data_IF_058660179192
#
_entry.id   IF_058660179192
#
_cell.length_a   1.000
_cell.length_b   1.000
_cell.length_c   1.000
_cell.angle_alpha   90.00
_cell.angle_beta   90.00
_cell.angle_gamma   90.00
#
_symmetry.space_group_name_H-M   'P 1'
#
loop_
_entity.id
_entity.type
_entity.pdbx_description
1 polymer ?
#
# COMPACT_ATOMS: atom_id res chain seq x y z
N UNK A 1 -29.26 10.33 34.23
CA UNK A 1 -27.64 9.53 34.33
C UNK A 1 -27.16 8.30 34.41
N UNK A 2 -27.30 7.89 33.02
CA UNK A 2 -26.93 6.74 32.77
C UNK A 2 -25.12 6.40 32.09
N UNK A 3 -25.11 5.90 33.26
CA UNK A 3 -23.43 5.06 33.19
C UNK A 3 -22.69 5.08 31.98
N UNK A 4 -21.64 5.48 30.64
CA UNK A 4 -21.63 5.12 29.89
C UNK A 4 -20.42 4.12 30.57
N UNK A 5 -20.69 2.46 29.84
CA UNK A 5 -19.58 1.62 30.18
C UNK A 5 -18.17 2.08 29.10
N UNK A 6 -17.25 2.37 30.40
CA UNK A 6 -15.53 3.14 29.92
C UNK A 6 -15.41 1.40 29.36
N UNK A 7 -14.96 1.20 28.21
CA UNK A 7 -14.55 0.22 27.78
C UNK A 7 -13.15 -0.16 28.90
N UNK A 8 -13.13 -0.94 28.99
CA UNK A 8 -11.69 -1.75 29.56
C UNK A 8 -10.54 -1.27 29.01
N UNK A 9 -9.69 -0.39 29.26
CA UNK A 9 -8.56 -0.40 28.61
C UNK A 9 -7.45 -2.13 28.99
N UNK A 10 -7.80 -2.57 27.86
CA UNK A 10 -6.81 -3.76 28.10
C UNK A 10 -5.45 -3.36 27.51
N UNK A 11 -4.39 -3.52 28.21
CA UNK A 11 -3.40 -3.30 28.31
C UNK A 11 -2.56 -4.88 28.59
N UNK A 12 -1.28 -5.24 27.35
CA UNK A 12 -0.87 -6.66 27.44
C UNK A 12 0.71 -6.22 27.48
N UNK A 13 1.19 -5.84 28.56
CA UNK A 13 2.49 -5.10 28.82
C UNK A 13 4.03 -6.27 27.79
N UNK A 14 3.48 -7.31 27.62
CA UNK A 14 4.13 -8.58 26.64
C UNK A 14 4.42 -7.66 25.61
N UNK A 15 3.48 -6.99 24.28
CA UNK A 15 3.57 -6.81 22.96
C UNK A 15 4.41 -5.41 23.01
N UNK A 16 4.95 -4.93 24.40
CA UNK A 16 5.62 -3.63 24.38
C UNK A 16 7.63 -4.14 24.92
N UNK A 17 7.80 -5.30 25.22
CA UNK A 17 8.81 -5.52 25.06
C UNK A 17 9.94 -4.72 23.97
N UNK A 18 11.11 -4.38 24.98
CA UNK A 18 12.56 -3.71 23.48
C UNK A 18 12.84 -5.21 23.46
N UNK A 19 12.81 -5.93 23.81
CA UNK A 19 13.92 -7.69 23.20
C UNK A 19 13.08 -8.09 21.92
N UNK A 20 11.62 -7.58 21.42
CA UNK A 20 11.15 -8.17 20.53
C UNK A 20 11.32 -7.07 19.42
N UNK A 21 11.95 -5.75 19.44
CA UNK A 21 12.14 -5.31 18.16
C UNK A 21 13.53 -5.24 18.00
N UNK A 22 14.35 -5.38 17.05
CA UNK A 22 15.46 -5.84 16.62
C UNK A 22 15.81 -3.96 16.35
N UNK A 23 16.86 -3.79 16.70
CA UNK A 23 17.47 -2.48 16.07
C UNK A 23 18.37 -2.63 14.51
N UNK A 24 17.79 -1.28 14.05
CA UNK A 24 18.04 -1.14 12.54
C UNK A 24 19.83 -1.79 12.18
N UNK A 25 20.10 -2.03 11.01
CA UNK A 25 21.56 -2.35 10.79
C UNK A 25 22.00 -0.75 10.68
N UNK A 26 23.33 0.00 10.85
CA UNK A 26 23.94 1.29 11.10
C UNK A 26 23.88 1.43 9.25
N UNK A 27 24.33 0.28 8.34
CA UNK A 27 24.76 0.64 6.87
C UNK A 27 23.91 -0.10 6.15
N UNK A 28 23.42 0.37 5.08
CA UNK A 28 22.47 0.01 3.85
C UNK A 28 23.36 -1.35 2.92
N UNK A 29 23.03 -1.23 1.66
CA UNK A 29 23.03 -2.23 1.00
C UNK A 29 23.96 -1.16 -0.80
N UNK A 30 23.72 0.22 -0.13
CA UNK A 30 24.28 1.47 -1.22
C UNK A 30 25.76 1.45 -1.13
N UNK A 31 25.84 1.59 0.48
CA UNK A 31 27.08 1.99 1.18
C UNK A 31 28.31 1.13 1.13
N UNK A 32 28.37 -0.19 0.89
CA UNK A 32 29.00 -1.31 0.29
C UNK A 32 29.30 -0.73 -1.08
N UNK A 33 28.13 -0.87 -2.00
CA UNK A 33 28.44 -0.26 -3.46
C UNK A 33 29.47 0.86 -3.44
N UNK A 34 28.99 2.15 -2.65
CA UNK A 34 29.89 3.72 -2.76
C UNK A 34 30.98 2.80 -2.43
N UNK A 35 31.58 2.19 -1.04
CA UNK A 35 32.55 1.98 -0.45
C UNK A 35 33.72 1.50 -2.23
N UNK A 36 33.04 0.47 -2.56
CA UNK A 36 33.61 -0.39 -3.95
C UNK A 36 33.79 0.80 -4.98
N UNK A 37 32.82 1.38 -5.47
CA UNK A 37 32.87 2.73 -7.14
C UNK A 37 33.05 3.58 -7.21
N UNK A 38 33.71 4.19 -5.60
CA UNK A 38 33.36 5.59 -5.48
C UNK A 38 34.61 6.25 -4.24
N UNK A 39 35.56 6.76 -4.66
CA UNK A 39 36.24 7.37 -3.54
C UNK A 39 36.03 8.39 -2.07
N UNK A 40 36.96 7.81 -1.48
CA UNK A 40 35.97 8.78 0.04
C UNK A 40 35.58 9.80 0.44
N UNK A 41 36.38 11.01 -0.93
CA UNK A 41 36.33 12.24 -0.40
C UNK A 41 35.51 12.71 -1.72
N UNK A 42 34.69 12.25 -2.66
CA UNK A 42 33.90 11.85 -3.42
C UNK A 42 32.45 11.05 -2.97
N UNK A 43 31.99 10.38 -1.47
CA UNK A 43 31.47 10.40 -1.63
C UNK A 43 29.86 10.67 -0.84
N UNK A 44 29.01 11.10 -0.91
CA UNK A 44 28.06 11.90 -0.35
C UNK A 44 27.23 11.56 1.01
N UNK A 45 27.40 12.82 1.71
CA UNK A 45 26.44 11.97 2.83
C UNK A 45 25.32 10.96 3.24
N UNK A 46 25.67 10.30 3.78
CA UNK A 46 23.72 9.59 3.63
C UNK A 46 23.09 9.60 4.42
N UNK A 47 22.02 9.80 4.63
CA UNK A 47 21.62 9.63 6.20
C UNK A 47 21.33 7.95 6.65
N UNK A 48 22.09 7.20 7.29
CA UNK A 48 21.77 6.31 7.98
C UNK A 48 20.97 6.33 8.96
N UNK A 49 21.10 7.74 9.83
CA UNK A 49 20.54 7.65 11.27
C UNK A 49 19.30 8.15 11.38
N UNK A 50 18.41 8.30 10.18
CA UNK A 50 16.69 8.22 10.03
C UNK A 50 16.53 9.58 10.86
N UNK A 51 17.27 10.52 10.63
CA UNK A 51 16.71 12.05 11.00
C UNK A 51 16.48 13.01 9.90
N UNK A 52 16.50 12.54 8.87
CA UNK A 52 15.80 13.55 7.16
C UNK A 52 14.31 13.22 7.18
N UNK A 53 14.09 14.19 7.01
CA UNK A 53 14.57 15.74 6.82
C UNK A 53 15.12 16.32 8.49
N UNK A 54 16.18 17.39 8.11
CA UNK A 54 16.81 17.25 9.69
C UNK A 54 16.66 19.02 10.37
N UNK A 55 15.61 18.98 9.80
CA UNK A 55 14.41 20.69 10.61
C UNK A 55 13.53 19.87 11.39
N UNK A 56 13.01 18.53 11.02
CA UNK A 56 11.94 17.84 12.23
C UNK A 56 12.31 17.48 13.27
N UNK A 57 11.58 17.43 14.22
CA UNK A 57 11.41 17.06 15.96
C UNK A 57 11.42 15.40 15.98
N UNK A 58 12.47 14.92 16.79
CA UNK A 58 12.75 13.54 16.15
C UNK A 58 11.08 13.25 17.24
N UNK A 59 10.57 13.64 17.96
CA UNK A 59 9.79 13.18 18.98
C UNK A 59 8.37 13.41 18.55
N UNK A 60 8.09 14.35 17.29
CA UNK A 60 6.87 13.99 16.26
C UNK A 60 6.95 14.08 15.08
N UNK A 61 7.31 13.71 14.42
CA UNK A 61 7.83 13.81 13.01
C UNK A 61 6.48 13.76 12.07
N UNK A 62 6.39 14.30 10.98
CA UNK A 62 5.72 14.18 9.91
C UNK A 62 5.38 12.35 8.97
N UNK A 63 4.89 11.68 9.92
CA UNK A 63 4.61 10.64 9.16
C UNK A 63 4.78 10.71 7.40
N UNK A 64 3.59 11.86 6.99
CA UNK A 64 3.22 12.12 5.91
C UNK A 64 4.68 12.22 4.86
N UNK A 65 5.22 13.40 5.23
CA UNK A 65 6.30 13.63 4.81
C UNK A 65 7.40 12.34 4.44
N UNK A 66 7.56 11.36 5.72
CA UNK A 66 8.79 10.97 6.14
C UNK A 66 8.26 9.59 4.94
N UNK A 67 6.62 9.15 4.80
CA UNK A 67 5.96 8.40 3.82
C UNK A 67 6.45 8.64 1.89
N UNK A 68 6.62 10.18 1.85
CA UNK A 68 6.24 10.55 0.56
C UNK A 68 7.82 10.68 0.79
N UNK A 69 9.07 10.75 1.14
CA UNK A 69 9.95 10.61 0.65
C UNK A 69 10.73 9.54 0.67
N UNK A 70 10.11 8.50 1.21
CA UNK A 70 10.47 6.71 1.11
C UNK A 70 11.74 7.17 2.64
N UNK A 71 11.68 8.13 3.49
CA UNK A 71 12.06 7.70 5.09
C UNK A 71 11.80 6.70 5.89
N UNK A 72 11.49 5.67 5.10
CA UNK A 72 10.97 4.27 5.86
C UNK A 72 11.92 4.24 7.08
N UNK A 73 13.25 4.59 7.35
CA UNK A 73 14.23 4.02 8.65
C UNK A 73 13.75 4.93 9.78
N UNK A 74 13.36 5.94 9.37
CA UNK A 74 12.45 7.59 10.51
C UNK A 74 11.19 6.78 11.18
N UNK A 75 9.85 6.06 9.87
CA UNK A 75 8.87 5.49 10.49
C UNK A 75 9.56 4.29 11.21
N UNK A 76 9.99 3.63 10.89
CA UNK A 76 10.75 2.24 12.26
C UNK A 76 11.15 2.33 13.22
N UNK A 77 11.90 3.56 13.16
CA UNK A 77 12.51 4.09 14.52
C UNK A 77 11.50 4.83 15.57
N UNK A 78 10.59 5.99 14.69
CA UNK A 78 9.39 6.20 15.43
C UNK A 78 8.25 4.99 16.01
N UNK A 79 7.78 3.90 15.52
CA UNK A 79 7.09 3.06 15.82
C UNK A 79 7.37 2.31 16.66
N UNK A 80 8.87 2.25 16.86
CA UNK A 80 9.18 1.44 18.01
C UNK A 80 9.19 1.91 19.28
N UNK A 81 9.68 3.01 19.26
CA UNK A 81 9.56 4.29 20.28
C UNK A 81 7.86 4.15 21.06
N UNK A 82 7.26 4.49 20.04
CA UNK A 82 5.80 4.22 20.67
C UNK A 82 5.57 2.76 20.94
N UNK A 83 5.50 1.32 20.41
CA UNK A 83 5.48 0.59 20.99
C UNK A 83 6.27 0.42 22.56
N UNK A 84 7.55 1.04 22.27
CA UNK A 84 8.16 0.81 24.04
C UNK A 84 7.34 1.60 25.03
N UNK A 85 6.94 2.89 24.67
CA UNK A 85 6.66 4.24 25.14
C UNK A 85 4.96 3.76 26.02
N UNK A 86 4.26 2.97 25.43
CA UNK A 86 3.21 1.73 25.78
C UNK A 86 3.39 1.13 26.26
N UNK A 87 4.25 0.62 26.70
CA UNK A 87 4.71 -0.26 28.12
C UNK A 87 5.04 0.56 29.24
N UNK A 88 5.44 1.66 29.03
CA UNK A 88 6.18 2.04 29.96
C UNK A 88 5.23 2.79 31.20
N UNK A 89 5.31 2.47 32.90
CA UNK A 89 4.83 2.69 33.61
C UNK A 89 4.00 4.44 33.26
N UNK A 90 2.36 4.71 33.66
CA UNK A 90 2.15 6.12 33.92
C UNK A 90 3.17 7.15 34.41
N UNK A 91 3.56 8.21 33.83
CA UNK A 91 4.12 9.48 34.64
C UNK A 91 2.85 9.52 35.90
N UNK A 92 3.42 9.46 36.92
CA UNK A 92 2.49 10.18 38.22
C UNK A 92 2.02 11.25 38.36
N UNK A 93 2.14 12.22 37.30
CA UNK A 93 1.41 13.47 37.34
C UNK A 93 1.05 14.26 36.34
N UNK A 94 0.06 14.00 35.54
CA UNK A 94 -1.04 14.27 34.18
C UNK A 94 -1.96 14.33 34.63
N UNK A 95 -2.80 15.63 34.72
CA UNK A 95 -3.91 15.76 34.90
C UNK A 95 -4.60 15.19 33.97
N UNK A 96 -6.12 14.27 33.68
CA UNK A 96 -6.88 13.23 32.99
C UNK A 96 -7.59 14.71 32.11
N UNK A 97 -6.80 14.85 30.53
CA UNK A 97 -7.93 15.75 29.82
C UNK A 97 -8.44 14.93 29.21
N UNK A 98 -9.86 15.27 29.59
CA UNK A 98 -10.90 14.54 28.73
C UNK A 98 -10.76 14.01 26.87
N UNK A 99 -11.57 12.87 26.73
CA UNK A 99 -12.03 12.87 25.20
C UNK A 99 -10.49 12.62 24.07
N UNK A 100 -9.95 11.49 24.63
CA UNK A 100 -9.32 10.48 23.38
C UNK A 100 -9.76 8.84 23.76
N UNK A 101 -10.66 8.36 22.76
CA UNK A 101 -11.58 7.45 22.95
C UNK A 101 -10.41 6.01 23.19
N UNK A 102 -9.01 6.10 22.91
CA UNK A 102 -8.42 4.53 23.35
C UNK A 102 -6.86 5.45 23.42
N UNK A 103 -6.60 5.31 24.89
CA UNK A 103 -5.11 6.16 25.16
C UNK A 103 -4.48 5.56 24.75
N UNK A 104 -2.69 5.80 24.85
CA UNK A 104 -1.46 5.78 24.00
C UNK A 104 -1.45 3.95 24.34
N UNK A 105 -1.78 3.77 25.27
CA UNK A 105 -1.23 2.14 26.13
C UNK A 105 -2.63 1.16 25.27
N UNK A 106 -3.78 1.77 24.71
CA UNK A 106 -4.72 0.51 24.25
C UNK A 106 -3.47 -0.54 23.83
N UNK A 107 -4.35 -1.83 23.32
CA UNK A 107 -3.55 -2.97 22.76
C UNK A 107 -3.74 -2.58 21.23
N UNK A 108 -5.14 -2.06 20.94
CA UNK A 108 -5.31 -1.78 19.62
C UNK A 108 -4.74 -0.83 19.14
N UNK A 109 -4.06 0.27 19.80
CA UNK A 109 -2.98 1.62 18.98
C UNK A 109 -2.25 0.96 19.01
N UNK A 110 -1.19 -0.29 20.00
CA UNK A 110 -0.12 -0.91 19.84
C UNK A 110 -0.02 -1.86 18.69
N UNK A 111 -1.04 -2.46 18.78
CA UNK A 111 -1.09 -3.19 17.38
C UNK A 111 -1.04 -2.81 15.81
N UNK A 112 -1.86 -1.25 16.31
CA UNK A 112 -1.70 -0.55 14.71
C UNK A 112 0.08 0.15 14.55
N UNK A 113 0.39 -0.22 15.56
CA UNK A 113 2.45 0.58 15.50
C UNK A 113 2.72 -0.71 15.07
N UNK A 114 2.95 -1.81 15.73
CA UNK A 114 3.34 -3.10 15.24
C UNK A 114 3.33 -3.26 13.54
N UNK A 115 1.94 -3.07 13.17
CA UNK A 115 1.64 -2.93 12.04
C UNK A 115 2.48 -1.78 10.68
N UNK A 116 2.42 -0.77 11.62
CA UNK A 116 3.26 0.51 10.93
C UNK A 116 4.96 -0.36 10.79
N UNK A 117 5.35 -0.54 11.87
CA UNK A 117 6.94 -0.89 12.05
C UNK A 117 6.79 -2.22 11.25
N UNK A 118 6.25 -3.28 10.98
CA UNK A 118 6.30 -4.16 9.90
C UNK A 118 6.30 -3.75 8.60
N UNK A 119 5.49 -3.22 7.91
CA UNK A 119 5.11 -2.75 6.79
C UNK A 119 6.65 -1.63 6.10
N UNK A 120 7.32 -0.92 7.71
CA UNK A 120 8.23 -0.19 7.52
C UNK A 120 9.67 -0.92 7.25
N UNK A 121 10.11 -2.33 7.79
CA UNK A 121 10.56 -3.22 7.83
C UNK A 121 10.75 -3.86 6.58
N UNK A 122 9.61 -4.20 5.65
CA UNK A 122 9.31 -4.73 4.31
C UNK A 122 10.08 -3.57 3.87
N UNK A 123 9.48 -2.07 3.52
CA UNK A 123 10.41 -1.35 2.61
C UNK A 123 11.40 -1.47 2.75
N UNK A 124 12.45 -1.23 3.95
CA UNK A 124 13.42 -1.19 4.18
C UNK A 124 14.45 -2.65 3.40
N UNK A 125 13.72 -3.62 3.02
CA UNK A 125 13.51 -4.56 2.42
C UNK A 125 14.73 -5.60 3.69
N UNK A 126 14.35 -5.34 5.04
CA UNK A 126 14.98 -5.55 6.06
C UNK A 126 14.17 -7.36 6.35
N UNK A 127 14.04 -8.15 5.74
CA UNK A 127 13.15 -9.41 5.11
C UNK A 127 13.54 -10.48 6.50
N UNK A 128 14.53 -10.46 7.18
CA UNK A 128 15.32 -11.06 8.20
C UNK A 128 14.59 -10.88 9.62
N UNK A 129 15.18 -9.52 9.96
CA UNK A 129 14.38 -8.90 11.06
C UNK A 129 12.73 -8.70 10.59
N UNK A 130 12.51 -8.33 9.78
CA UNK A 130 10.63 -8.52 9.76
C UNK A 130 10.15 -9.89 10.30
N UNK A 131 10.38 -11.38 9.63
CA UNK A 131 10.09 -12.80 9.71
C UNK A 131 10.31 -12.57 11.70
N UNK A 132 11.54 -12.58 12.05
CA UNK A 132 11.59 -12.90 13.64
C UNK A 132 10.72 -11.96 14.06
N UNK A 133 10.37 -10.58 14.05
CA UNK A 133 9.56 -9.75 14.60
C UNK A 133 8.20 -10.32 14.70
N UNK A 134 7.83 -10.33 13.45
CA UNK A 134 6.55 -10.86 13.17
C UNK A 134 6.10 -12.57 14.01
N UNK A 135 7.10 -12.90 13.93
CA UNK A 135 7.16 -14.11 14.60
C UNK A 135 6.82 -14.46 15.99
N UNK A 136 7.76 -13.65 16.36
CA UNK A 136 7.56 -13.01 18.02
C UNK A 136 6.32 -12.24 18.45
N UNK A 137 5.81 -11.73 17.90
CA UNK A 137 4.48 -10.85 17.65
C UNK A 137 3.68 -12.08 17.79
N UNK A 138 3.44 -12.64 17.20
CA UNK A 138 2.31 -14.04 16.75
C UNK A 138 2.35 -15.22 17.54
N UNK A 139 3.52 -14.70 18.24
CA UNK A 139 3.72 -15.81 19.70
C UNK A 139 2.91 -15.54 20.96
N UNK A 140 3.21 -13.93 20.79
CA UNK A 140 2.73 -13.49 21.75
C UNK A 140 0.76 -13.85 21.67
N UNK A 141 0.62 -13.34 20.37
CA UNK A 141 -0.89 -13.28 20.51
C UNK A 141 -1.39 -14.40 20.46
N UNK A 142 -1.10 -14.89 20.41
CA UNK A 142 -1.27 -16.91 20.48
C UNK A 142 -1.68 -17.42 21.86
N UNK A 143 -0.28 -16.71 22.60
CA UNK A 143 -0.25 -16.99 24.17
C UNK A 143 -1.23 -16.34 24.66
N UNK A 144 -1.44 -14.97 24.70
CA UNK A 144 -2.33 -14.25 25.50
C UNK A 144 -4.00 -14.66 25.08
N UNK A 145 -4.41 -14.66 26.43
CA UNK A 145 -6.11 -14.71 26.34
C UNK A 145 -6.92 -13.87 26.97
N UNK A 146 -7.94 -13.08 26.32
CA UNK A 146 -8.79 -12.05 27.07
C UNK A 146 -10.22 -12.73 27.39
N UNK A 147 -10.68 -11.87 28.28
CA UNK A 147 -11.85 -11.93 29.08
C UNK A 147 -13.26 -11.69 27.84
N UNK A 148 -13.78 -12.70 27.50
CA UNK A 148 -15.29 -12.18 26.43
C UNK A 148 -16.30 -12.27 26.97
N UNK A 149 -16.96 -10.93 26.92
CA UNK A 149 -18.11 -10.48 28.12
C UNK A 149 -18.82 -11.18 26.73
N UNK A 150 -20.01 -11.84 27.13
CA UNK A 150 -21.18 -12.75 26.73
C UNK A 150 -22.13 -11.25 27.19
N UNK A 151 -22.72 -10.62 26.48
CA UNK A 151 -23.71 -9.97 26.58
C UNK A 151 -25.15 -10.84 26.00
N UNK A 152 -25.65 -11.65 27.07
CA UNK A 152 -26.51 -12.47 26.91
C UNK A 152 -27.56 -11.46 28.36
N UNK A 153 -28.46 -10.70 27.57
CA UNK A 153 -29.46 -10.13 28.14
C UNK A 153 -30.39 -11.21 27.91
N UNK A 154 -30.82 -12.27 28.68
CA UNK A 154 -31.87 -12.17 29.21
C UNK A 154 -31.85 -13.90 29.89
N UNK A 155 -31.58 -13.27 31.44
CA UNK A 155 -32.04 -14.81 32.79
C UNK A 155 -31.41 -14.32 33.97
N UNK A 156 -32.24 -13.67 35.14
CA UNK A 156 -31.73 -13.31 36.09
C UNK A 156 -31.25 -14.38 36.93
N UNK A 157 -30.84 -15.12 36.32
CA UNK A 157 -29.94 -16.19 37.49
C UNK A 157 -28.66 -16.71 37.04
N UNK A 158 -28.18 -16.09 35.62
CA UNK A 158 -26.76 -17.02 35.74
C UNK A 158 -25.44 -16.53 35.89
N UNK A 159 -24.85 -17.05 36.65
CA UNK A 159 -23.60 -17.28 36.80
C UNK A 159 -22.96 -16.90 35.12
N UNK A 160 -21.87 -15.70 36.01
CA UNK A 160 -21.65 -14.61 34.66
C UNK A 160 -19.99 -15.51 34.53
N UNK A 161 -20.56 -16.61 33.88
CA UNK A 161 -19.14 -17.22 33.21
C UNK A 161 -18.46 -16.87 32.28
N UNK A 162 -17.39 -16.07 32.72
CA UNK A 162 -16.42 -15.92 31.87
C UNK A 162 -15.43 -16.86 30.80
N UNK A 163 -15.82 -16.72 29.13
CA UNK A 163 -15.30 -17.38 28.26
C UNK A 163 -13.89 -16.84 28.11
N UNK A 164 -13.31 -17.34 28.53
CA UNK A 164 -11.73 -17.00 27.65
C UNK A 164 -11.34 -17.11 26.40
N UNK A 165 -11.11 -16.39 25.33
CA UNK A 165 -10.30 -16.12 24.01
C UNK A 165 -9.32 -15.97 23.88
N UNK A 166 -8.25 -16.40 22.81
CA UNK A 166 -7.26 -16.06 22.68
C UNK A 166 -7.15 -14.43 21.87
N UNK A 167 -6.24 -13.83 22.23
CA UNK A 167 -6.07 -12.46 21.27
C UNK A 167 -6.29 -12.49 19.75
N UNK A 168 -5.36 -13.52 19.34
CA UNK A 168 -5.34 -13.80 18.37
C UNK A 168 -6.52 -13.87 17.28
N UNK A 169 -8.08 -14.65 18.09
CA UNK A 169 -9.30 -14.49 17.46
C UNK A 169 -10.08 -13.45 17.78
N UNK A 170 -9.22 -12.06 18.46
CA UNK A 170 -10.53 -10.89 18.55
C UNK A 170 -10.37 -10.20 17.72
N UNK A 171 -11.35 -9.29 17.21
CA UNK A 171 -11.59 -8.10 16.46
C UNK A 171 -10.40 -7.53 16.83
N UNK A 172 -9.62 -6.92 17.79
CA UNK A 172 -8.51 -6.16 18.26
C UNK A 172 -7.70 -6.21 17.20
N UNK A 173 -7.29 -7.84 16.91
CA UNK A 173 -5.96 -7.65 16.12
C UNK A 173 -6.10 -7.05 14.65
N UNK A 174 -5.62 -5.93 14.38
CA UNK A 174 -6.28 -5.56 12.76
C UNK A 174 -5.74 -6.72 11.83
N UNK A 175 -6.89 -6.44 10.95
CA UNK A 175 -6.82 -7.38 9.56
C UNK A 175 -5.70 -7.37 8.93
N UNK A 176 -5.29 -6.20 8.95
CA UNK A 176 -3.64 -5.86 7.66
C UNK A 176 -2.26 -6.68 8.58
N UNK A 177 -2.13 -7.24 9.90
CA UNK A 177 -1.45 -7.73 10.82
C UNK A 177 -2.09 -9.27 10.04
N UNK A 178 -3.17 -10.03 9.87
CA UNK A 178 -3.37 -11.27 9.39
C UNK A 178 -2.84 -11.41 8.17
N UNK A 179 -3.17 -10.06 7.26
CA UNK A 179 -2.53 -10.13 5.42
C UNK A 179 -1.05 -10.23 5.52
N UNK A 180 -0.42 -9.50 6.12
CA UNK A 180 0.93 -9.38 6.51
C UNK A 180 1.43 -10.91 6.67
N UNK A 181 0.96 -11.30 7.86
CA UNK A 181 1.83 -13.07 8.62
C UNK A 181 1.36 -13.88 7.20
N UNK A 182 0.10 -13.71 6.29
CA UNK A 182 -0.42 -14.46 5.11
C UNK A 182 0.57 -14.58 3.67
N UNK A 183 1.06 -13.33 3.73
CA UNK A 183 1.60 -12.93 2.79
C UNK A 183 3.65 -13.65 3.00
N UNK A 184 4.01 -13.26 3.82
CA UNK A 184 5.56 -13.81 4.22
C UNK A 184 6.17 -14.93 3.68
N UNK A 185 5.42 -15.84 3.46
CA UNK A 185 6.21 -17.12 2.56
C UNK A 185 6.40 -16.33 0.98
N UNK A 186 5.91 -15.34 0.68
CA UNK A 186 6.50 -14.66 -0.83
C UNK A 186 8.02 -14.11 -0.38
N UNK A 187 8.03 -13.74 1.00
CA UNK A 187 9.41 -13.32 0.96
C UNK A 187 10.73 -14.38 0.91
N UNK A 188 9.91 -15.60 1.35
CA UNK A 188 11.08 -17.02 1.27
C UNK A 188 11.17 -17.42 -0.04
N UNK A 189 10.54 -17.15 -1.22
CA UNK A 189 9.63 -17.45 -2.37
C UNK A 189 9.39 -18.82 -2.60
N UNK A 190 8.17 -18.85 -1.48
CA UNK A 190 7.57 -20.03 -1.19
C UNK A 190 5.67 -19.24 -1.87
N UNK A 191 5.67 -19.08 -3.12
CA UNK A 191 4.08 -18.55 -3.34
C UNK A 191 2.81 -19.08 -2.88
N UNK A 192 3.55 -21.02 -3.11
CA UNK A 192 2.14 -21.86 -2.57
C UNK A 192 1.65 -21.83 -1.35
N UNK A 193 2.43 -21.83 -0.63
CA UNK A 193 1.85 -21.59 0.97
C UNK A 193 1.72 -20.08 1.20
N UNK A 194 1.74 -18.83 0.77
CA UNK A 194 0.93 -17.92 0.79
C UNK A 194 0.15 -18.06 0.35
N UNK A 195 -0.34 -18.82 -1.06
CA UNK A 195 -1.65 -18.45 -1.50
C UNK A 195 -2.61 -19.42 -0.70
N UNK A 196 -2.19 -20.91 0.12
CA UNK A 196 -3.01 -21.22 0.90
C UNK A 196 -3.26 -20.05 2.28
N UNK A 197 -2.54 -19.69 2.30
CA UNK A 197 -2.59 -19.11 3.57
C UNK A 197 -3.52 -17.88 3.29
N UNK A 198 -3.60 -17.30 1.93
CA UNK A 198 -4.44 -16.03 1.90
C UNK A 198 -5.67 -16.76 1.42
N UNK A 199 -5.77 -17.86 0.86
CA UNK A 199 -6.98 -18.24 0.41
C UNK A 199 -7.85 -18.72 1.72
N UNK A 200 -7.09 -19.16 2.76
CA UNK A 200 -8.38 -19.51 4.24
C UNK A 200 -8.41 -18.00 4.56
N UNK A 201 -7.60 -17.23 4.43
CA UNK A 201 -7.79 -15.57 4.97
C UNK A 201 -9.62 -15.35 4.21
N UNK A 202 -9.49 -15.53 3.33
CA UNK A 202 -11.03 -15.40 2.01
C UNK A 202 -11.99 -16.46 2.75
N UNK A 203 -11.38 -17.82 2.35
CA UNK A 203 -12.70 -18.56 3.31
C UNK A 203 -13.01 -17.68 4.92
N UNK A 204 -12.38 -17.28 5.40
CA UNK A 204 -12.60 -16.48 6.54
C UNK A 204 -13.52 -15.47 6.67
N UNK A 205 -13.40 -14.43 5.33
CA UNK A 205 -14.19 -13.62 5.23
C UNK A 205 -15.19 -13.53 4.69
N UNK A 206 -15.04 -14.48 4.24
CA UNK A 206 -16.68 -15.13 3.45
C UNK A 206 -17.76 -15.46 4.42
N UNK A 207 -16.94 -16.45 5.04
CA UNK A 207 -17.84 -17.41 6.48
C UNK A 207 -18.24 -16.11 7.80
N UNK A 208 -17.24 -14.90 7.76
CA UNK A 208 -17.95 -14.00 8.21
C UNK A 208 -19.12 -12.63 8.15
N UNK A 209 -18.67 -12.43 6.72
CA UNK A 209 -20.00 -11.51 5.77
C UNK A 209 -21.02 -12.31 5.84
N UNK A 210 -21.15 -13.91 5.56
CA UNK A 210 -22.47 -14.71 5.88
C UNK A 210 -22.80 -15.25 7.05
N UNK A 211 -22.06 -14.54 8.29
CA UNK A 211 -22.25 -14.88 10.01
C UNK A 211 -22.96 -13.37 9.57
N UNK A 212 -22.82 -12.18 9.57
CA UNK A 212 -23.47 -11.04 9.66
C UNK A 212 -24.20 -10.69 9.23
N UNK A 213 -24.43 -11.31 7.86
CA UNK A 213 -25.82 -11.25 7.20
C UNK A 213 -27.13 -11.43 7.63
N UNK A 214 -26.48 -12.86 8.34
CA UNK A 214 -27.60 -13.74 8.63
C UNK A 214 -27.88 -13.25 10.06
N UNK A 215 -27.56 -12.36 11.21
CA UNK A 215 -27.51 -11.50 12.12
C UNK A 215 -28.74 -10.49 12.03
N UNK A 216 -28.16 -9.74 10.69
CA UNK A 216 -28.81 -8.50 10.04
C UNK A 216 -30.11 -9.30 9.81
N UNK A 217 -30.80 -10.19 8.97
CA UNK A 217 -32.35 -11.10 8.92
C UNK A 217 -32.59 -11.38 9.74
N UNK A 218 -31.79 -12.18 11.27
CA UNK A 218 -32.50 -13.07 11.50
C UNK A 218 -33.37 -11.68 12.93
N UNK A 219 -32.80 -10.87 13.14
CA UNK A 219 -32.89 -9.44 13.94
C UNK A 219 -33.96 -8.61 13.23
N UNK A 220 -34.00 -8.40 11.95
CA UNK A 220 -35.13 -8.35 10.63
C UNK A 220 -36.30 -8.77 11.23
N UNK A 221 -36.07 -10.27 11.10
CA UNK A 221 -37.59 -11.08 11.02
C UNK A 221 -38.50 -10.86 12.76
N UNK A 222 -37.35 -10.80 14.02
CA UNK A 222 -37.89 -10.74 15.09
C UNK A 222 -38.52 -9.67 15.70
N UNK A 223 -38.22 -8.36 14.68
CA UNK A 223 -39.07 -6.62 15.79
C UNK A 223 -39.85 -6.19 14.97
N UNK A 224 -41.20 -6.17 14.40
CA UNK A 224 -42.20 -5.55 13.94
C UNK A 224 -42.74 -4.12 14.73
N UNK A 225 -41.79 -4.18 15.72
CA UNK A 225 -42.12 -3.19 16.42
C UNK A 225 -40.98 -2.86 17.46
N UNK A 226 -41.06 -1.20 17.28
CA UNK A 226 -39.91 -0.47 18.27
C UNK A 226 -38.63 -1.00 18.69
N UNK A 227 -37.63 -0.19 18.26
CA UNK A 227 -36.61 0.79 19.11
C UNK A 227 -35.37 0.03 19.06
N UNK A 228 -34.67 -1.12 17.84
CA UNK A 228 -33.16 -1.16 17.59
C UNK A 228 -32.55 -1.27 16.45
N UNK A 229 -33.22 -0.18 15.75
CA UNK A 229 -32.05 -0.33 14.01
C UNK A 229 -30.92 -0.33 14.34
N UNK A 230 -30.22 0.36 15.11
CA UNK A 230 -28.72 0.12 15.57
C UNK A 230 -27.86 -0.80 15.08
N UNK A 231 -28.37 -1.75 15.87
CA UNK A 231 -27.75 -3.49 15.86
C UNK A 231 -27.72 -3.83 14.61
N UNK A 232 -29.07 -3.84 13.52
CA UNK A 232 -29.07 -4.27 12.38
C UNK A 232 -28.48 -3.22 11.25
N UNK A 233 -28.22 -2.45 11.77
CA UNK A 233 -27.47 -1.40 10.54
C UNK A 233 -26.04 -1.71 10.91
N UNK A 234 -25.65 -1.65 12.43
CA UNK A 234 -24.14 -2.14 12.83
C UNK A 234 -24.01 -3.70 11.93
N UNK A 235 -24.63 -4.61 11.99
CA UNK A 235 -24.71 -5.59 11.34
C UNK A 235 -24.11 -6.21 10.20
N UNK A 236 -25.04 -5.19 9.16
CA UNK A 236 -24.88 -4.39 7.64
C UNK A 236 -24.09 -3.78 7.37
N UNK A 237 -23.10 -3.06 8.16
CA UNK A 237 -21.97 -2.22 8.08
C UNK A 237 -21.09 -3.12 8.41
N UNK A 238 -20.68 -4.24 9.16
CA UNK A 238 -19.90 -5.32 9.32
C UNK A 238 -19.62 -6.31 7.88
N UNK A 239 -21.01 -6.85 7.72
CA UNK A 239 -21.32 -7.97 6.52
C UNK A 239 -20.58 -6.77 5.41
N UNK A 240 -20.70 -5.57 4.87
CA UNK A 240 -20.07 -4.86 3.94
C UNK A 240 -18.69 -4.94 3.87
N UNK A 241 -17.92 -4.69 4.82
CA UNK A 241 -16.61 -4.42 5.87
C UNK A 241 -16.24 -6.16 5.40
N UNK A 242 -16.82 -7.47 5.48
CA UNK A 242 -15.76 -8.33 5.61
C UNK A 242 -16.19 -9.04 3.98
N UNK A 243 -16.96 -8.19 3.40
CA UNK A 243 -17.13 -8.56 1.88
C UNK A 243 -16.01 -7.69 0.97
N UNK A 244 -15.74 -6.62 2.06
CA UNK A 244 -14.79 -5.33 1.01
C UNK A 244 -13.18 -6.42 1.45
N UNK A 245 -13.18 -6.69 2.65
CA UNK A 245 -11.98 -7.52 2.95
C UNK A 245 -11.97 -8.96 1.79
N UNK A 246 -13.04 -9.27 1.53
CA UNK A 246 -13.02 -10.33 0.79
C UNK A 246 -12.82 -10.02 -0.47
N UNK A 247 -13.03 -8.98 -0.89
CA UNK A 247 -12.58 -8.57 -2.49
C UNK A 247 -11.14 -8.32 -2.59
N UNK A 248 -10.52 -7.62 -1.69
CA UNK A 248 -8.85 -6.96 -1.52
C UNK A 248 -8.67 -8.49 -1.60
N UNK A 249 -8.73 -9.53 -1.02
CA UNK A 249 -7.96 -10.40 -0.56
C UNK A 249 -8.26 -11.93 -2.25
N UNK A 250 -9.36 -11.34 -2.76
CA UNK A 250 -9.61 -11.85 -4.15
C UNK A 250 -8.46 -11.22 -4.94
N UNK A 251 -8.46 -10.18 -4.79
CA UNK A 251 -7.70 -9.46 -6.12
C UNK A 251 -6.10 -10.09 -5.39
N UNK A 252 -5.59 -9.76 -4.35
CA UNK A 252 -4.67 -10.22 -3.66
C UNK A 252 -3.88 -11.90 -4.06
N UNK A 253 -5.31 -12.54 -3.61
CA UNK A 253 -4.91 -14.39 -4.40
C UNK A 253 -4.54 -13.94 -5.92
N UNK A 254 -5.17 -13.31 -6.61
CA UNK A 254 -4.73 -12.71 -8.24
C UNK A 254 -3.56 -12.63 -8.45
N UNK A 255 -2.77 -11.40 -7.86
CA UNK A 255 -1.47 -11.22 -8.21
C UNK A 255 -0.79 -12.66 -7.40
N UNK A 256 -0.76 -13.46 -6.70
CA UNK A 256 0.00 -14.34 -6.43
C UNK A 256 -0.13 -15.68 -7.40
N UNK A 257 -1.38 -15.76 -8.20
CA UNK A 257 -1.51 -16.71 -9.13
C UNK A 257 -0.76 -15.78 -10.61
N UNK A 258 -0.58 -14.38 -10.77
CA UNK A 258 -0.32 -13.94 -12.07
C UNK A 258 1.32 -14.54 -11.98
N UNK A 259 2.11 -14.68 -10.21
CA UNK A 259 3.53 -14.96 -10.33
C UNK A 259 3.44 -15.79 -10.33
N UNK A 260 2.88 -16.85 -10.24
CA UNK A 260 2.86 -18.37 -10.67
C UNK A 260 2.19 -18.40 -12.39
N UNK A 261 2.13 -17.35 -12.88
CA UNK A 261 1.52 -17.87 -14.74
C UNK A 261 0.34 -18.47 -14.50
N UNK A 262 -0.52 -18.75 -13.11
CA UNK A 262 -1.90 -19.39 -13.52
C UNK A 262 -2.57 -18.48 -13.91
N UNK A 263 -2.72 -17.60 -15.27
CA UNK A 263 -3.80 -17.01 -15.78
C UNK A 263 -5.49 -16.95 -15.56
N UNK A 264 -5.50 -18.49 -16.24
CA UNK A 264 -6.85 -19.49 -16.26
C UNK A 264 -7.44 -18.98 -14.72
N UNK A 265 -6.86 -19.39 -13.76
CA UNK A 265 -7.56 -19.63 -11.98
C UNK A 265 -7.56 -17.96 -11.84
N UNK A 266 -6.22 -17.14 -11.82
CA UNK A 266 -6.46 -15.65 -11.69
C UNK A 266 -7.91 -14.96 -12.32
N UNK A 267 -8.19 -15.27 -13.81
CA UNK A 267 -9.12 -14.73 -14.37
C UNK A 267 -10.68 -15.37 -13.68
N UNK A 268 -10.86 -16.81 -14.04
CA UNK A 268 -11.99 -17.06 -12.60
C UNK A 268 -12.27 -16.38 -11.58
N UNK A 269 -10.82 -16.21 -10.31
CA UNK A 269 -11.17 -15.88 -9.31
C UNK A 269 -11.81 -14.30 -9.54
N UNK A 270 -11.21 -13.67 -10.42
CA UNK A 270 -11.86 -12.12 -10.43
C UNK A 270 -12.91 -12.16 -11.04
N UNK A 271 -13.00 -13.01 -12.18
CA UNK A 271 -15.09 -12.41 -12.83
C UNK A 271 -16.08 -12.23 -11.85
N UNK A 272 -15.94 -12.96 -10.40
CA UNK A 272 -16.95 -12.38 -9.72
C UNK A 272 -17.29 -10.61 -9.45
N UNK A 273 -16.11 -10.10 -9.40
CA UNK A 273 -15.77 -8.74 -9.46
C UNK A 273 -16.23 -7.63 -10.44
N UNK A 274 -16.26 -7.93 -11.79
CA UNK A 274 -16.41 -7.71 -13.08
C UNK A 274 -17.88 -7.38 -13.12
N UNK A 275 -18.30 -6.05 -12.82
CA UNK A 275 -19.86 -5.54 -13.27
C UNK A 275 -20.15 -4.97 -15.06
N UNK A 276 -20.68 -5.58 -15.30
CA UNK A 276 -21.21 -5.18 -16.87
C UNK A 276 -21.81 -3.69 -16.69
N UNK A 277 -22.33 -3.66 -16.20
CA UNK A 277 -23.41 -2.61 -15.98
C UNK A 277 -22.63 -0.83 -16.20
N UNK A 278 -22.77 0.18 -17.37
CA UNK A 278 -21.99 1.28 -17.08
C UNK A 278 -22.75 2.24 -15.98
N UNK A 279 -23.89 1.95 -15.14
CA UNK A 279 -23.78 2.54 -13.75
C UNK A 279 -23.51 2.00 -12.77
N UNK A 280 -22.52 1.81 -12.86
CA UNK A 280 -21.81 0.61 -11.93
C UNK A 280 -20.22 1.52 -10.90
N UNK A 281 -20.24 1.37 -9.82
CA UNK A 281 -19.54 2.18 -8.91
C UNK A 281 -17.81 2.55 -9.53
N UNK A 282 -17.32 3.62 -8.96
CA UNK A 282 -16.06 4.01 -9.86
C UNK A 282 -15.03 2.47 -9.50
N UNK A 283 -15.11 1.73 -7.96
CA UNK A 283 -14.23 0.97 -7.53
C UNK A 283 -14.77 -0.18 -8.58
N UNK A 284 -15.87 -0.58 -8.82
CA UNK A 284 -16.22 -1.76 -9.88
C UNK A 284 -15.55 -1.53 -11.02
N UNK A 285 -15.59 -0.22 -11.63
CA UNK A 285 -14.94 -0.04 -13.00
C UNK A 285 -13.75 0.44 -12.86
N UNK A 286 -12.95 0.29 -11.51
CA UNK A 286 -11.44 -0.21 -11.70
C UNK A 286 -11.35 -1.70 -11.73
N UNK A 287 -12.05 -2.66 -11.35
CA UNK A 287 -11.84 -3.82 -11.08
C UNK A 287 -11.80 -4.24 -12.70
N UNK A 288 -13.27 -4.05 -13.70
CA UNK A 288 -12.90 -3.81 -15.08
C UNK A 288 -11.25 -3.17 -15.59
N UNK A 289 -10.92 -2.73 -15.38
CA UNK A 289 -9.36 -1.76 -15.96
C UNK A 289 -8.18 -3.22 -15.14
N UNK A 290 -8.54 -3.50 -13.71
CA UNK A 290 -7.44 -4.53 -13.79
C UNK A 290 -7.64 -5.50 -14.62
N UNK A 291 -8.88 -6.39 -14.75
CA UNK A 291 -8.84 -7.17 -15.53
C UNK A 291 -8.32 -7.34 -17.25
N UNK A 292 -8.75 -6.19 -17.57
CA UNK A 292 -7.86 -5.35 -18.96
C UNK A 292 -6.37 -5.98 -19.00
N UNK A 293 -5.97 -5.31 -17.68
CA UNK A 293 -4.41 -5.54 -17.00
C UNK A 293 -4.29 -6.97 -17.26
N UNK A 294 -4.94 -8.12 -16.62
CA UNK A 294 -4.15 -9.37 -16.71
C UNK A 294 -4.88 -10.11 -17.72
N UNK A 295 -5.45 -9.62 -18.72
CA UNK A 295 -5.83 -9.82 -20.24
C UNK A 295 -4.82 -9.47 -21.09
N UNK A 296 -4.10 -8.32 -21.03
CA UNK A 296 -2.90 -8.04 -21.36
C UNK A 296 -1.73 -8.65 -21.30
N UNK A 297 -1.24 -9.40 -19.56
CA UNK A 297 -0.26 -9.74 -19.32
C UNK A 297 -0.51 -11.69 -19.88
N UNK A 298 -1.68 -12.20 -19.81
CA UNK A 298 -2.28 -13.25 -20.62
C UNK A 298 -2.08 -13.48 -22.50
N UNK A 299 -1.89 -12.22 -22.65
CA UNK A 299 -1.78 -12.06 -24.72
C UNK A 299 -3.15 -11.98 -25.01
N UNK A 300 -4.35 -11.76 -24.15
CA UNK A 300 -5.65 -11.69 -24.60
C UNK A 300 -6.00 -10.25 -24.86
N UNK A 301 -5.52 -9.83 -25.86
CA UNK A 301 -5.41 -8.25 -26.44
C UNK A 301 -7.18 -7.80 -26.96
N UNK A 302 -7.29 -9.04 -27.39
CA UNK A 302 -8.75 -8.24 -27.76
C UNK A 302 -10.41 -8.30 -26.42
N UNK A 303 -9.47 -9.35 -25.15
CA UNK A 303 -10.48 -9.28 -24.36
C UNK A 303 -10.35 -7.72 -23.57
N UNK A 304 -8.58 -7.57 -23.68
CA UNK A 304 -8.41 -6.17 -22.72
C UNK A 304 -8.89 -4.98 -23.34
N UNK A 305 -9.61 -4.84 -24.67
CA UNK A 305 -9.62 -3.83 -25.59
C UNK A 305 -11.20 -3.59 -25.36
N UNK A 306 -11.90 -5.17 -25.49
CA UNK A 306 -13.30 -4.85 -24.83
C UNK A 306 -13.58 -4.01 -23.47
N UNK A 307 -12.79 -4.69 -22.63
CA UNK A 307 -12.89 -4.02 -20.97
C UNK A 307 -12.58 -2.57 -20.98
N UNK A 308 -11.51 -2.43 -21.63
CA UNK A 308 -11.14 -0.60 -21.89
C UNK A 308 -12.32 -0.11 -22.38
N UNK A 309 -12.80 -0.77 -23.52
CA UNK A 309 -13.66 0.45 -24.21
C UNK A 309 -15.19 0.22 -23.72
N UNK A 310 -15.51 -0.69 -22.66
CA UNK A 310 -16.56 -0.87 -21.89
C UNK A 310 -16.80 0.55 -20.44
N UNK A 311 -15.28 0.41 -20.08
CA UNK A 311 -15.18 1.51 -19.17
C UNK A 311 -15.17 3.47 -19.59
N UNK A 312 -14.61 3.25 -20.85
CA UNK A 312 -14.54 4.54 -21.34
C UNK A 312 -15.50 4.69 -22.09
N UNK A 313 -16.76 4.14 -22.27
CA UNK A 313 -18.35 4.25 -22.36
C UNK A 313 -18.78 4.38 -21.42
N UNK A 314 -18.67 4.18 -20.25
CA UNK A 314 -19.13 4.79 -18.84
C UNK A 314 -18.94 6.09 -18.29
N UNK A 315 -17.83 6.11 -18.94
CA UNK A 315 -17.05 7.31 -18.16
C UNK A 315 -18.14 8.63 -18.89
N UNK A 316 -18.22 9.63 -18.52
CA UNK A 316 -18.79 11.23 -18.99
C UNK A 316 -17.98 11.79 -19.73
N UNK A 317 -17.75 12.19 -20.98
CA UNK A 317 -17.07 12.84 -21.64
C UNK A 317 -16.91 14.65 -20.73
N UNK A 318 -15.54 14.96 -20.42
CA UNK A 318 -15.41 16.28 -19.68
C UNK A 318 -15.91 17.04 -20.70
N UNK A 319 -16.91 17.79 -20.59
CA UNK A 319 -17.75 18.65 -20.49
C UNK A 319 -16.92 20.05 -20.22
N UNK A 320 -17.30 20.51 -20.65
CA UNK A 320 -15.99 21.97 -20.42
C UNK A 320 -16.77 23.21 -19.54
N UNK A 321 -17.89 22.67 -18.69
CA UNK A 321 -18.48 23.64 -18.06
C UNK A 321 -18.84 23.42 -16.80
N UNK A 322 -18.82 23.92 -15.75
CA UNK A 322 -19.00 24.14 -14.25
C UNK A 322 -19.15 23.70 -12.94
N UNK A 323 -18.15 24.15 -12.41
CA UNK A 323 -18.02 24.69 -11.06
C UNK A 323 -19.08 23.80 -9.95
N UNK A 324 -19.09 22.62 -9.56
CA UNK A 324 -19.00 21.96 -8.07
C UNK A 324 -17.81 20.67 -8.03
N UNK A 325 -16.97 21.03 -7.12
CA UNK A 325 -16.53 20.44 -6.37
C UNK A 325 -16.76 19.52 -5.72
N UNK A 326 -17.26 18.48 -5.85
CA UNK A 326 -18.00 17.37 -4.80
C UNK A 326 -16.84 16.41 -4.49
N UNK A 327 -16.80 15.69 -3.33
CA UNK A 327 -15.99 14.91 -2.90
C UNK A 327 -15.76 13.69 -4.26
N UNK A 328 -16.53 13.43 -4.74
CA UNK A 328 -16.68 12.50 -5.94
C UNK A 328 -15.63 12.68 -7.28
N UNK A 329 -15.07 13.89 -7.09
CA UNK A 329 -14.86 14.07 -8.40
C UNK A 329 -12.71 13.12 -8.10
N UNK A 330 -12.45 13.09 -7.02
CA UNK A 330 -11.37 12.25 -6.54
C UNK A 330 -11.25 11.02 -6.95
N UNK A 331 -12.28 10.39 -6.99
CA UNK A 331 -13.12 8.79 -7.68
C UNK A 331 -12.57 8.79 -8.78
N UNK A 332 -13.49 9.75 -9.01
CA UNK A 332 -13.64 9.72 -11.12
C UNK A 332 -12.33 9.85 -11.12
N UNK A 333 -11.35 10.55 -11.21
CA UNK A 333 -9.91 11.38 -11.79
C UNK A 333 -9.11 10.41 -11.33
N UNK A 334 -9.19 9.78 -10.45
CA UNK A 334 -8.16 8.24 -9.78
C UNK A 334 -8.72 7.14 -11.54
N UNK A 335 -10.08 6.81 -11.90
CA UNK A 335 -10.24 5.71 -12.59
C UNK A 335 -10.05 6.69 -14.12
N UNK A 336 -10.21 8.01 -14.76
CA UNK A 336 -9.74 8.12 -15.29
C UNK A 336 -7.81 8.33 -15.79
N UNK A 337 -7.10 8.60 -14.44
CA UNK A 337 -6.15 7.52 -14.63
C UNK A 337 -5.55 6.75 -14.89
N UNK A 338 -6.24 5.53 -14.36
CA UNK A 338 -6.03 4.34 -14.32
C UNK A 338 -6.49 3.73 -16.12
N UNK A 339 -7.44 4.18 -16.61
CA UNK A 339 -8.40 4.19 -17.95
C UNK A 339 -7.10 4.24 -18.97
N UNK A 340 -6.62 5.56 -18.72
CA UNK A 340 -5.51 6.56 -19.78
C UNK A 340 -4.11 5.28 -19.60
N UNK A 341 -3.62 4.88 -18.40
CA UNK A 341 -2.46 3.89 -18.09
C UNK A 341 -3.05 2.52 -19.07
N UNK A 342 -4.08 2.30 -18.88
CA UNK A 342 -4.69 0.54 -19.54
C UNK A 342 -4.81 0.91 -21.06
N UNK A 343 -5.02 2.27 -21.95
CA UNK A 343 -5.01 2.57 -22.92
C UNK A 343 -3.75 2.75 -23.60
N UNK A 344 -2.88 3.13 -22.82
CA UNK A 344 -1.41 3.77 -23.19
C UNK A 344 -0.61 2.11 -23.16
N UNK A 345 -0.62 1.56 -22.10
CA UNK A 345 -0.42 -0.42 -22.11
C UNK A 345 -0.92 -1.05 -23.12
N UNK A 346 -2.21 -0.45 -23.59
CA UNK A 346 -2.76 -1.53 -24.86
C UNK A 346 -2.71 -0.98 -25.46
N UNK A 347 -1.81 0.28 -25.85
CA UNK A 347 -1.28 0.63 -27.43
C UNK A 347 0.23 -0.17 -27.40
N UNK A 348 1.05 -0.03 -26.69
CA UNK A 348 2.19 -0.66 -26.39
C UNK A 348 2.50 -1.91 -26.78
N UNK A 349 1.00 -2.94 -26.27
CA UNK A 349 1.33 -4.34 -26.68
C UNK A 349 0.61 -4.55 -28.05
N UNK A 350 -0.13 -3.62 -28.45
CA UNK A 350 -0.21 -3.59 -30.24
C UNK A 350 0.94 -3.23 -30.80
N UNK A 351 2.33 -2.68 -30.46
CA UNK A 351 2.96 -1.69 -31.27
C UNK A 351 3.10 -0.55 -31.71
N UNK A 352 1.78 -0.02 -31.64
CA UNK A 352 1.32 1.15 -31.88
C UNK A 352 2.34 2.29 -30.75
N UNK A 353 3.61 2.15 -30.77
CA UNK A 353 4.14 3.05 -30.06
C UNK A 353 4.13 4.82 -30.22
N UNK A 354 3.81 5.07 -31.67
CA UNK A 354 3.35 6.43 -31.57
C UNK A 354 2.02 6.95 -30.98
N UNK A 355 1.20 6.13 -31.18
CA UNK A 355 -0.48 6.18 -30.29
C UNK A 355 -0.13 6.07 -28.50
N UNK A 356 0.97 5.41 -28.02
CA UNK A 356 1.53 4.87 -26.52
C UNK A 356 1.93 6.46 -25.80
N UNK A 357 3.17 6.88 -27.01
CA UNK A 357 3.33 7.92 -26.36
C UNK A 357 2.53 9.29 -26.66
N UNK A 358 1.36 9.74 -27.22
CA UNK A 358 0.22 10.58 -26.95
C UNK A 358 -0.57 9.81 -25.95
N UNK A 359 -0.74 8.87 -25.55
CA UNK A 359 -1.58 8.41 -24.03
C UNK A 359 -0.77 8.63 -22.86
N UNK A 360 0.79 8.15 -22.82
CA UNK A 360 1.46 8.54 -22.00
C UNK A 360 1.45 10.26 -21.68
N UNK A 361 2.11 10.95 -22.38
CA UNK A 361 1.86 12.60 -22.09
C UNK A 361 0.94 12.62 -21.73
N UNK A 362 -0.73 12.15 -21.81
CA UNK A 362 -1.57 12.61 -21.06
C UNK A 362 -1.59 12.06 -19.81
N UNK A 363 -1.17 11.55 -19.42
CA UNK A 363 -1.16 10.36 -17.84
C UNK A 363 0.34 11.78 -17.47
N UNK A 364 1.13 11.90 -17.63
CA UNK A 364 2.11 12.94 -17.29
C UNK A 364 1.81 13.71 -16.93
N UNK A 365 1.32 14.72 -17.89
CA UNK A 365 0.80 16.07 -18.08
C UNK A 365 -0.38 16.58 -17.69
N UNK A 366 -1.26 15.88 -17.99
CA UNK A 366 -2.81 15.73 -17.82
C UNK A 366 -3.62 15.93 -18.89
N UNK A 367 -4.94 16.49 -18.76
CA UNK A 367 -5.97 16.30 -19.55
C UNK A 367 -5.59 18.18 -20.06
N UNK A 368 -5.49 18.86 -19.12
CA UNK A 368 -4.92 20.13 -19.49
C UNK A 368 -3.96 21.04 -20.58
N UNK A 369 -2.92 20.41 -20.83
CA UNK A 369 -1.69 20.56 -21.15
C UNK A 369 -1.16 21.20 -22.72
N UNK A 370 -2.50 20.52 -23.73
CA UNK A 370 -2.54 21.03 -24.90
C UNK A 370 -3.03 21.95 -24.92
N UNK A 371 -3.63 23.13 -24.85
CA UNK A 371 -3.66 24.36 -24.79
C UNK A 371 -2.61 25.49 -24.68
N UNK A 372 -1.52 26.32 -25.03
CA UNK A 372 -0.93 26.49 -25.20
C UNK A 372 -0.57 28.24 -24.33
N UNK A 373 -1.35 28.17 -23.00
CA UNK A 373 -1.60 28.99 -22.55
C UNK A 373 -0.39 28.98 -21.46
N UNK A 374 0.46 29.45 -21.16
CA UNK A 374 1.92 29.44 -20.39
C UNK A 374 1.64 30.60 -19.15
N UNK A 375 0.47 30.74 -18.73
CA UNK A 375 0.22 31.37 -17.32
C UNK A 375 -0.29 30.62 -16.03
N UNK A 376 -0.61 29.66 -15.76
CA UNK A 376 -0.56 29.16 -14.44
C UNK A 376 -0.25 27.56 -13.66
N UNK A 377 1.01 28.02 -13.25
CA UNK A 377 1.61 27.34 -13.28
C UNK A 377 1.59 26.63 -11.74
N UNK A 378 0.04 25.88 -11.29
CA UNK A 378 -0.06 25.40 -10.21
C UNK A 378 1.26 23.78 -10.40
N UNK A 379 2.13 24.13 -9.70
CA UNK A 379 3.89 23.60 -9.45
C UNK A 379 3.48 22.13 -8.62
N UNK A 380 2.07 21.82 -8.18
CA UNK A 380 1.75 20.70 -7.22
C UNK A 380 1.22 19.19 -7.39
N UNK A 381 1.83 18.98 -8.94
CA UNK A 381 1.21 17.77 -9.64
C UNK A 381 2.68 16.65 -9.34
N UNK A 382 2.75 15.73 -7.91
CA UNK A 382 3.69 14.48 -8.14
C UNK A 382 3.50 13.86 -9.29
N UNK A 383 4.95 14.17 -10.16
CA UNK A 383 5.34 13.25 -10.79
C UNK A 383 4.97 11.67 -10.91
N UNK A 384 4.65 11.50 -11.79
CA UNK A 384 4.38 9.79 -11.78
C UNK A 384 5.42 9.22 -12.24
N UNK A 385 7.06 8.55 -11.60
CA UNK A 385 7.91 8.30 -12.25
C UNK A 385 7.67 6.70 -12.97
N UNK A 386 6.80 5.95 -12.68
CA UNK A 386 6.27 4.76 -13.77
C UNK A 386 5.98 5.08 -14.98
N UNK A 387 4.78 6.18 -14.91
CA UNK A 387 4.28 6.87 -16.21
C UNK A 387 5.68 7.44 -17.38
N UNK A 388 6.47 8.25 -16.87
CA UNK A 388 7.38 8.86 -17.36
C UNK A 388 8.79 8.33 -17.42
N UNK A 389 8.91 6.76 -17.21
CA UNK A 389 9.50 5.84 -17.57
C UNK A 389 9.29 5.18 -18.41
N UNK A 390 7.82 4.13 -18.59
CA UNK A 390 6.79 4.11 -19.72
C UNK A 390 7.07 4.68 -20.91
N UNK A 391 7.04 5.86 -20.99
CA UNK A 391 7.08 7.24 -21.87
C UNK A 391 8.27 7.08 -22.77
N UNK A 392 9.29 7.57 -21.76
CA UNK A 392 10.73 7.05 -22.28
C UNK A 392 10.87 5.89 -22.70
N UNK A 393 10.60 4.68 -22.30
CA UNK A 393 10.27 3.43 -23.30
C UNK A 393 9.89 3.54 -24.19
N UNK A 394 9.13 4.35 -24.82
CA UNK A 394 7.85 4.32 -25.53
C UNK A 394 8.61 4.48 -26.76
N UNK A 395 8.86 6.03 -26.10
CA UNK A 395 10.06 7.00 -26.99
C UNK A 395 11.28 6.18 -27.72
N UNK A 396 12.24 5.34 -26.59
CA UNK A 396 13.03 4.72 -27.26
C UNK A 396 12.78 3.72 -28.54
N UNK A 397 11.20 3.19 -28.12
CA UNK A 397 10.77 1.81 -28.81
C UNK A 397 10.38 2.70 -30.42
N UNK A 398 10.68 3.94 -30.62
CA UNK A 398 10.55 4.49 -31.71
C UNK A 398 11.84 5.06 -32.61
N UNK A 399 12.98 4.41 -31.95
CA UNK A 399 14.42 5.20 -32.01
C UNK A 399 14.63 6.11 -31.62
N UNK A 400 13.86 6.86 -31.14
CA UNK A 400 13.74 8.29 -30.36
C UNK A 400 15.01 8.43 -28.93
N UNK A 401 16.17 7.68 -29.31
CA UNK A 401 17.22 7.43 -27.99
C UNK A 401 17.31 8.58 -27.18
N UNK A 402 17.93 9.34 -27.66
CA UNK A 402 18.44 10.93 -27.23
C UNK A 402 16.86 11.89 -26.22
N UNK A 403 15.69 11.44 -27.20
CA UNK A 403 14.93 12.19 -26.49
C UNK A 403 14.55 11.04 -25.10
N UNK A 404 14.05 10.03 -25.15
CA UNK A 404 13.95 9.30 -24.15
C UNK A 404 15.21 9.16 -23.15
N UNK A 405 16.13 8.95 -22.97
CA UNK A 405 17.42 9.45 -21.90
C UNK A 405 17.05 10.95 -21.26
N UNK A 406 16.85 11.89 -22.02
CA UNK A 406 17.00 13.19 -21.80
C UNK A 406 15.41 13.26 -21.05
N UNK A 407 14.29 12.96 -21.08
CA UNK A 407 13.13 12.37 -20.18
C UNK A 407 13.42 11.96 -18.92
N UNK A 408 14.06 10.57 -18.65
CA UNK A 408 14.89 10.37 -17.20
C UNK A 408 16.03 11.15 -16.89
N UNK A 409 17.18 11.83 -17.31
CA UNK A 409 17.54 12.71 -17.13
C UNK A 409 16.98 13.70 -16.23
N UNK A 410 16.58 14.48 -17.01
CA UNK A 410 15.14 15.66 -16.32
C UNK A 410 14.28 15.50 -15.32
N UNK A 411 13.74 14.19 -15.09
CA UNK A 411 13.07 13.87 -13.93
C UNK A 411 14.41 13.31 -12.74
N UNK A 412 15.44 12.94 -13.29
CA UNK A 412 16.44 12.73 -12.28
C UNK A 412 17.08 14.03 -11.30
N UNK A 413 17.12 14.89 -12.21
CA UNK A 413 17.24 16.60 -11.67
C UNK A 413 16.67 17.23 -10.77
N UNK A 414 15.35 17.08 -11.71
CA UNK A 414 14.05 17.99 -11.46
C UNK A 414 12.92 17.24 -10.03
N UNK A 415 13.21 15.69 -10.03
CA UNK A 415 12.57 15.16 -9.00
C UNK A 415 13.59 13.77 -8.51
N UNK A 416 14.68 14.20 -7.74
CA UNK A 416 15.52 13.46 -7.13
C UNK A 416 15.45 12.20 -6.49
N UNK A 417 13.92 12.47 -5.50
CA UNK A 417 13.84 11.86 -4.68
C UNK A 417 12.92 10.73 -5.30
N UNK A 418 12.15 11.55 -6.50
CA UNK A 418 10.92 10.43 -6.68
C UNK A 418 11.77 9.82 -7.52
N UNK A 419 12.51 10.09 -8.52
CA UNK A 419 13.69 9.30 -9.42
C UNK A 419 14.15 8.03 -9.16
N UNK A 420 14.86 8.44 -7.64
CA UNK A 420 16.29 7.53 -7.33
C UNK A 420 14.89 6.47 -6.61
N UNK A 421 13.47 6.69 -5.95
CA UNK A 421 13.04 5.55 -5.36
C UNK A 421 12.36 5.11 -6.60
N UNK A 422 12.69 5.11 -7.95
CA UNK A 422 12.03 4.48 -8.80
C UNK A 422 12.93 3.57 -9.40
N UNK A 423 13.22 2.46 -8.82
CA UNK A 423 14.25 1.20 -9.61
C UNK A 423 13.93 0.93 -11.38
N UNK A 424 12.53 0.91 -11.54
CA UNK A 424 12.92 1.00 -12.96
C UNK A 424 13.45 1.88 -13.88
N UNK A 425 13.44 3.33 -13.29
CA UNK A 425 13.62 4.64 -13.68
C UNK A 425 15.22 4.67 -13.83
N UNK A 426 16.12 4.23 -12.62
CA UNK A 426 17.56 3.81 -13.18
C UNK A 426 17.90 3.23 -13.47
N UNK A 427 16.96 1.51 -13.77
CA UNK A 427 17.60 0.78 -14.71
C UNK A 427 17.34 0.89 -16.10
N UNK A 428 16.31 1.36 -16.41
CA UNK A 428 16.44 1.98 -17.88
C UNK A 428 17.16 3.13 -18.14
N UNK A 429 17.37 4.12 -17.19
CA UNK A 429 18.27 5.25 -17.55
C UNK A 429 19.83 4.50 -17.77
N UNK A 430 19.96 3.64 -16.90
CA UNK A 430 21.32 3.52 -17.20
C UNK A 430 21.62 2.35 -18.45
N UNK A 431 20.62 1.56 -18.67
CA UNK A 431 20.44 0.86 -20.28
C UNK A 431 20.90 1.69 -21.04
N UNK A 432 19.72 2.74 -21.54
CA UNK A 432 20.13 3.94 -22.45
C UNK A 432 21.74 4.48 -22.40
N UNK A 433 22.00 4.66 -21.74
CA UNK A 433 23.32 5.13 -21.11
C UNK A 433 24.73 4.21 -21.72
N UNK A 434 24.07 3.05 -21.32
CA UNK A 434 25.14 1.57 -21.84
C UNK A 434 24.93 1.40 -23.51
N UNK A 435 23.58 1.86 -24.03
CA UNK A 435 23.78 1.47 -25.72
C UNK A 435 24.39 2.88 -26.25
N UNK A 436 24.58 3.85 -25.67
CA UNK A 436 24.93 5.35 -26.13
C UNK A 436 26.06 5.47 -25.91
N UNK A 437 26.83 5.38 -25.01
CA UNK A 437 28.04 5.78 -24.79
C UNK A 437 29.17 4.56 -24.00
N UNK A 438 30.66 4.62 -24.81
CA UNK A 438 31.58 3.56 -24.25
C UNK A 438 31.99 3.96 -22.93
N UNK A 439 31.97 4.63 -22.40
CA UNK A 439 31.95 5.25 -21.13
C UNK A 439 30.72 5.45 -19.86
N UNK A 440 29.77 4.00 -20.12
CA UNK A 440 28.99 3.62 -19.69
C UNK A 440 29.16 3.64 -17.99
N UNK A 441 30.74 2.73 -17.79
CA UNK A 441 30.97 3.27 -16.24
C UNK A 441 30.47 4.17 -15.38
N UNK A 442 31.22 5.51 -16.16
CA UNK A 442 31.66 6.84 -15.88
C UNK A 442 29.94 7.62 -15.10
N UNK A 443 28.71 7.40 -16.00
CA UNK A 443 27.29 7.85 -16.02
C UNK A 443 26.59 6.43 -15.22
N UNK A 444 27.61 5.66 -15.13
CA UNK A 444 26.74 4.68 -14.04
C UNK A 444 27.55 5.33 -12.28
N UNK A 445 28.44 5.25 -12.38
CA UNK A 445 29.19 6.04 -11.20
C UNK A 445 28.37 7.14 -10.60
N UNK A 446 28.22 7.97 -11.57
CA UNK A 446 27.45 9.30 -11.44
C UNK A 446 26.34 9.21 -10.63
N UNK A 447 25.03 8.46 -11.23
CA UNK A 447 24.43 7.59 -10.89
C UNK A 447 24.16 7.14 -9.78
N UNK A 448 25.16 6.53 -9.21
CA UNK A 448 24.86 6.03 -7.80
C UNK A 448 25.65 6.92 -6.89
N UNK A 449 26.30 8.25 -6.95
CA UNK A 449 26.24 9.10 -6.86
C UNK A 449 24.81 10.14 -6.14
N UNK A 450 24.25 10.09 -6.98
CA UNK A 450 22.42 10.69 -7.17
C UNK A 450 22.07 9.93 -6.17
N UNK A 451 21.50 8.89 -6.49
CA UNK A 451 20.86 7.35 -5.84
C UNK A 451 21.31 7.51 -4.06
N UNK A 452 22.51 7.24 -4.15
CA UNK A 452 23.35 7.59 -2.68
C UNK A 452 22.58 9.06 -1.49
N UNK A 453 22.65 9.82 -2.28
CA UNK A 453 21.90 11.47 -1.84
C UNK A 453 20.57 11.36 -1.62
N UNK A 454 20.36 11.01 -2.65
CA UNK A 454 18.43 11.03 -2.62
C UNK A 454 17.51 9.95 -2.72
N UNK A 455 17.93 9.10 -2.78
CA UNK A 455 17.30 7.82 -2.40
C UNK A 455 16.81 7.00 -0.87
N UNK A 456 15.95 6.42 -0.60
CA UNK A 456 15.91 6.27 1.06
C UNK A 456 16.36 4.99 1.54
N UNK A 457 16.15 4.69 2.40
CA UNK A 457 16.74 2.83 2.66
C UNK A 457 16.18 2.17 2.24
N UNK A 458 16.67 0.76 1.64
CA UNK A 458 15.67 -0.08 1.04
C UNK A 458 15.72 0.10 -0.70
N UNK A 459 16.31 1.13 -1.32
CA UNK A 459 16.32 0.88 -2.76
C UNK A 459 17.38 -0.61 -3.41
N UNK A 460 17.06 -0.83 -3.85
CA UNK A 460 17.66 -1.93 -4.09
C UNK A 460 18.97 -1.64 -5.33
N UNK A 461 20.10 -2.37 -5.29
CA UNK A 461 21.45 -2.21 -5.71
C UNK A 461 21.22 -2.76 -7.43
N UNK A 462 20.49 -3.98 -7.40
CA UNK A 462 20.25 -4.75 -8.70
C UNK A 462 20.33 -3.61 -10.27
N UNK A 463 19.32 -2.21 -9.96
CA UNK A 463 19.30 -1.73 -10.53
C UNK A 463 20.24 -1.02 -11.63
N UNK A 464 21.48 -1.04 -10.20
CA UNK A 464 22.72 0.23 -11.21
C UNK A 464 23.66 -0.61 -12.06
N UNK A 465 23.12 -2.03 -12.36
CA UNK A 465 24.24 -2.34 -12.80
C UNK A 465 25.95 -2.78 -12.54
N UNK A 466 25.98 -2.69 -11.19
CA UNK A 466 27.16 -2.59 -10.56
C UNK A 466 27.75 -3.52 -9.73
N UNK A 467 26.72 -4.39 -9.72
CA UNK A 467 27.60 -5.65 -8.89
C UNK A 467 28.07 -7.04 -9.98
#
# INVERSE_FOLDING_TARGET
MSSSAASERLVVPALCQPSLLADLPSHDTIFHLLAKHIPPHLRPARDTTGTFPPDESPTNPDLALAMRTNAWRRIALYARERIISAGAPAPSSQPVHDLEPAGPNDVSTVLRWWTVRLQALLRLRLYSQFQLELESLWAILKRTTIPRHSSSSSSSTATTTVRWARLLDSPIVPFSLHVLRAREPLLSADPRAALEKCHALLQRCKVMQRRFVRVAKVDGLLQEGTGTSELEAGARAEAGLWEERGRRMTVLIAFILLDLEDYPAAINLLRPLISPSPSSSPTAQAYNLLFARLFLEAGAVASAQACIQSVSASLPTPIASSDIRTDSGSAETQLQQLLDVSKALLAVWQGDYPAAVGQWERVVHGPQSQSGNHMDMDNSREINPAAMSNLALSRFYQGNVDEATTLLERLLQDEPSTATSAEAVIFNLITMHELRSDDSISHKRRILVHVAQWAGDGTGTSCLKLI
#
